data_IF_827660186787
#
_entry.id   IF_827660186787
#
_cell.length_a   1.000
_cell.length_b   1.000
_cell.length_c   1.000
_cell.angle_alpha   90.00
_cell.angle_beta   90.00
_cell.angle_gamma   90.00
#
_symmetry.space_group_name_H-M   'P 1'
#
loop_
_entity.id
_entity.type
_entity.pdbx_description
1 polymer ?
#
# COMPACT_ATOMS: atom_id res chain seq x y z
N UNK A 1 -41.81 10.15 -14.65
CA UNK A 1 -41.63 8.88 -13.70
C UNK A 1 -40.61 7.96 -14.77
N UNK A 2 -39.54 7.08 -14.45
CA UNK A 2 -38.74 6.90 -12.53
C UNK A 2 -37.40 7.36 -12.91
N UNK A 3 -37.40 8.33 -11.72
CA UNK A 3 -36.14 8.81 -11.33
C UNK A 3 -35.22 7.88 -10.49
N UNK A 4 -34.02 7.45 -11.40
CA UNK A 4 -33.81 6.07 -10.51
C UNK A 4 -32.40 6.58 -9.80
N UNK A 5 -32.08 7.34 -8.52
CA UNK A 5 -31.09 7.26 -7.92
C UNK A 5 -29.95 6.43 -8.45
N UNK A 6 -29.00 7.57 -9.00
CA UNK A 6 -27.45 6.56 -8.95
C UNK A 6 -26.65 7.30 -7.65
N UNK A 7 -26.32 7.22 -6.49
CA UNK A 7 -26.07 7.64 -5.36
C UNK A 7 -24.32 8.03 -6.36
N UNK A 8 -24.12 9.37 -5.98
CA UNK A 8 -22.80 10.14 -6.38
C UNK A 8 -21.31 9.52 -6.75
N UNK A 9 -20.86 9.52 -7.75
CA UNK A 9 -19.47 8.77 -8.20
C UNK A 9 -19.17 9.78 -7.73
N UNK A 10 -18.14 9.68 -6.64
CA UNK A 10 -16.91 10.44 -5.52
C UNK A 10 -15.91 9.72 -6.68
N UNK A 11 -15.94 11.57 -7.03
CA UNK A 11 -14.34 11.66 -8.13
C UNK A 11 -13.25 11.30 -7.02
N UNK A 12 -12.48 10.26 -7.04
CA UNK A 12 -11.40 9.72 -6.79
C UNK A 12 -9.92 10.48 -7.31
N UNK A 13 -9.11 11.25 -6.19
CA UNK A 13 -7.79 11.56 -7.51
C UNK A 13 -7.10 10.48 -6.99
N UNK A 14 -6.13 9.81 -8.23
CA UNK A 14 -4.94 9.45 -7.74
C UNK A 14 -3.82 9.54 -8.00
N UNK A 15 -2.82 9.84 -6.96
CA UNK A 15 -1.48 10.52 -6.64
C UNK A 15 -0.35 9.46 -6.00
N UNK A 16 0.99 10.23 -6.11
CA UNK A 16 2.02 9.42 -5.46
C UNK A 16 1.61 9.71 -4.02
N UNK A 17 2.72 8.90 -3.25
CA UNK A 17 2.53 9.29 -1.71
C UNK A 17 3.38 11.00 -2.02
N UNK A 18 2.78 11.44 -0.84
CA UNK A 18 3.53 12.55 -0.13
C UNK A 18 3.82 12.51 1.35
N UNK A 19 5.15 13.00 1.41
CA UNK A 19 5.87 13.05 2.76
C UNK A 19 4.81 13.54 3.97
N UNK A 20 4.45 12.43 5.02
CA UNK A 20 2.99 13.23 6.03
C UNK A 20 1.81 12.28 5.60
N UNK A 21 1.72 11.34 4.61
CA UNK A 21 0.53 10.52 4.36
C UNK A 21 0.82 9.61 4.86
N UNK A 22 1.78 8.82 6.12
CA UNK A 22 2.12 7.69 6.38
C UNK A 22 1.03 7.13 7.27
N UNK A 23 0.87 8.66 8.30
CA UNK A 23 -0.11 8.76 9.41
C UNK A 23 -1.68 8.50 9.00
N UNK A 24 -2.11 8.71 7.95
CA UNK A 24 -3.65 8.69 7.51
C UNK A 24 -3.57 7.24 6.45
N UNK A 25 -2.44 6.60 5.94
CA UNK A 25 -2.28 5.09 5.69
C UNK A 25 -2.50 4.50 6.81
N UNK A 26 -1.64 4.70 7.50
CA UNK A 26 -1.52 3.21 8.98
C UNK A 26 -2.92 3.75 9.69
N UNK A 27 -3.57 4.74 9.51
CA UNK A 27 -4.75 4.66 10.25
C UNK A 27 -5.66 3.70 9.68
N UNK A 28 -5.90 3.97 8.06
CA UNK A 28 -6.47 3.47 7.56
C UNK A 28 -6.34 1.74 7.41
N UNK A 29 -5.23 1.80 7.76
CA UNK A 29 -4.55 -0.13 7.63
C UNK A 29 -5.40 -0.29 9.03
N UNK A 30 -4.89 0.02 9.87
CA UNK A 30 -5.25 -0.33 11.35
C UNK A 30 -7.23 -0.56 11.82
N UNK A 31 -7.25 0.33 10.62
CA UNK A 31 -8.86 0.62 10.48
C UNK A 31 -9.49 -1.01 9.62
N UNK A 32 -8.80 -0.97 8.25
CA UNK A 32 -9.36 -2.30 7.25
C UNK A 32 -9.56 -3.41 7.67
N UNK A 33 -7.83 -3.44 8.56
CA UNK A 33 -7.19 -4.96 8.26
C UNK A 33 -7.79 -5.41 10.31
N UNK A 34 -8.25 -4.18 10.99
CA UNK A 34 -8.25 -4.78 12.42
C UNK A 34 -7.06 -4.85 12.98
N UNK A 35 -6.01 -4.10 12.77
CA UNK A 35 -4.80 -4.41 13.40
C UNK A 35 -4.41 -3.21 14.30
N UNK A 36 -3.43 -3.59 14.79
CA UNK A 36 -2.89 -2.13 15.58
C UNK A 36 -1.26 -2.01 15.19
N UNK A 37 -0.70 -1.96 14.09
CA UNK A 37 0.48 -1.44 13.05
C UNK A 37 1.10 0.16 13.76
N UNK A 38 1.79 -0.18 14.18
CA UNK A 38 2.87 0.71 15.01
C UNK A 38 3.39 1.66 13.67
N UNK A 39 3.73 3.38 13.39
CA UNK A 39 3.95 3.83 12.45
C UNK A 39 5.34 3.63 11.95
N UNK A 40 5.69 3.29 12.85
CA UNK A 40 7.41 2.99 12.43
C UNK A 40 7.91 1.84 12.11
N UNK A 41 6.72 0.79 11.96
CA UNK A 41 6.83 -0.51 11.36
C UNK A 41 6.83 0.06 9.78
N UNK A 42 5.86 0.99 9.58
CA UNK A 42 5.08 1.54 7.71
C UNK A 42 6.12 2.36 7.35
N UNK A 43 7.02 2.70 8.32
CA UNK A 43 8.12 3.70 8.33
C UNK A 43 9.47 2.50 7.35
N UNK A 44 9.76 1.74 8.57
CA UNK A 44 10.93 0.11 7.53
C UNK A 44 10.40 0.12 6.88
N UNK A 45 8.96 -0.56 6.38
CA UNK A 45 8.66 -1.32 5.43
C UNK A 45 9.00 -0.46 4.23
N UNK A 46 8.54 0.67 4.16
CA UNK A 46 7.61 1.84 3.11
C UNK A 46 9.02 2.83 2.74
N UNK A 47 9.59 3.66 3.35
CA UNK A 47 10.24 4.44 3.33
C UNK A 47 11.58 4.23 3.78
N UNK A 48 12.04 3.39 4.75
CA UNK A 48 13.45 3.11 5.10
C UNK A 48 13.89 2.03 4.88
N UNK A 49 12.88 1.22 3.98
CA UNK A 49 13.38 -0.42 3.18
C UNK A 49 14.50 0.16 3.43
N UNK A 50 15.57 -1.31 3.69
CA UNK A 50 17.01 -1.80 3.05
C UNK A 50 16.90 -1.65 1.95
N UNK A 51 16.35 -1.98 0.93
CA UNK A 51 16.53 -2.72 -0.44
C UNK A 51 16.32 -1.73 -1.43
N UNK A 52 15.60 -0.85 -0.61
CA UNK A 52 15.58 0.46 -1.39
C UNK A 52 13.92 1.14 -1.32
N UNK A 53 13.36 2.24 -1.82
CA UNK A 53 12.34 2.78 -2.19
C UNK A 53 11.20 2.32 -2.43
N UNK A 54 9.92 2.26 -1.93
CA UNK A 54 8.59 1.63 -2.28
C UNK A 54 7.85 2.34 -2.88
N UNK A 55 7.27 1.98 -4.38
CA UNK A 55 6.42 2.36 -4.48
C UNK A 55 5.05 2.45 -4.37
N UNK A 56 4.54 3.84 -4.10
CA UNK A 56 2.94 4.01 -2.97
C UNK A 56 2.41 4.59 -4.04
N UNK A 57 1.10 4.07 -4.52
CA UNK A 57 -0.04 4.96 -4.91
C UNK A 57 -1.22 4.86 -4.36
N UNK A 58 -2.08 6.53 -3.51
CA UNK A 58 -3.03 6.57 -3.18
C UNK A 58 -4.46 7.11 -4.10
N UNK A 59 -5.40 6.45 -3.23
CA UNK A 59 -6.93 7.23 -3.85
C UNK A 59 -7.01 8.16 -2.88
N UNK A 60 -7.75 9.27 -2.95
CA UNK A 60 -8.37 9.98 -2.29
C UNK A 60 -9.27 10.89 -2.63
N UNK A 61 -10.55 11.27 -1.70
CA UNK A 61 -11.95 12.06 -2.62
C UNK A 61 -11.09 13.03 -2.51
N UNK A 62 -12.55 14.15 -3.19
CA UNK A 62 -12.18 15.16 -3.22
C UNK A 62 -12.70 15.83 -1.79
N UNK A 63 -13.05 15.33 -0.86
CA UNK A 63 -12.51 15.83 0.53
C UNK A 63 -11.43 15.83 2.02
N UNK A 64 -10.40 14.90 0.82
CA UNK A 64 -9.20 14.59 1.56
C UNK A 64 -9.03 13.02 2.17
N UNK A 65 -10.23 12.72 1.68
CA UNK A 65 -9.98 11.20 2.78
C UNK A 65 -9.46 10.21 1.69
N UNK A 66 -8.65 9.04 2.35
CA UNK A 66 -8.11 7.68 1.51
C UNK A 66 -9.11 6.88 1.53
N UNK A 67 -9.58 6.75 0.39
CA UNK A 67 -9.96 5.82 -0.04
C UNK A 67 -9.25 4.19 -0.45
N UNK A 68 -8.15 4.71 -0.86
CA UNK A 68 -7.21 3.25 -1.38
C UNK A 68 -5.78 3.70 -1.03
N UNK A 69 -4.99 2.79 -0.57
CA UNK A 69 -3.67 2.74 -0.79
C UNK A 69 -3.27 1.56 -1.42
N UNK A 70 -2.23 1.11 -2.73
CA UNK A 70 -1.35 0.85 -3.33
C UNK A 70 0.12 0.74 -3.00
N UNK A 71 0.72 -0.48 -2.13
CA UNK A 71 2.45 -0.11 -1.63
C UNK A 71 2.98 -1.62 -2.66
N UNK A 72 4.44 -1.28 -3.05
CA UNK A 72 5.42 -2.29 -3.87
C UNK A 72 6.60 -2.26 -3.08
N UNK A 73 6.89 -2.80 -2.47
CA UNK A 73 8.58 -2.65 -1.74
C UNK A 73 9.45 -3.85 -2.28
N UNK A 74 10.95 -3.48 -2.28
CA UNK A 74 11.87 -4.43 -2.94
C UNK A 74 12.22 -5.27 -1.67
N UNK A 75 12.32 -6.50 -1.92
CA UNK A 75 12.35 -7.86 -0.92
C UNK A 75 13.94 -8.85 -1.75
N UNK A 76 15.18 -9.01 -0.93
CA UNK A 76 15.65 -10.36 -1.24
C UNK A 76 15.10 -11.69 -0.63
N UNK A 77 15.08 -11.76 -2.20
CA UNK A 77 14.13 -13.28 -1.62
C UNK A 77 16.02 -14.70 -2.05
N UNK A 78 15.86 -15.20 -0.75
CA UNK A 78 16.81 -16.40 -0.69
C UNK A 78 16.09 -17.46 -0.89
N UNK A 79 16.93 -18.22 -1.88
CA UNK A 79 15.55 -19.61 -2.63
C UNK A 79 16.51 -20.71 -2.71
N UNK A 80 16.17 -22.09 -3.09
CA UNK A 80 16.96 -22.63 -3.87
C UNK A 80 16.28 -23.83 -5.01
N UNK A 81 17.08 -23.20 -6.08
CA UNK A 81 16.51 -24.03 -7.37
C UNK A 81 16.47 -25.37 -7.80
N UNK A 82 15.46 -25.83 -7.70
CA UNK A 82 15.49 -27.75 -8.50
C UNK A 82 16.79 -27.65 -8.84
N UNK A 83 17.23 -28.78 -8.31
CA UNK A 83 18.62 -29.17 -9.01
C UNK A 83 19.83 -28.62 -8.58
N UNK A 84 19.71 -27.62 -7.54
CA UNK A 84 21.16 -26.64 -6.89
C UNK A 84 21.48 -26.79 -6.02
N UNK A 85 22.69 -26.81 -5.52
CA UNK A 85 23.18 -27.36 -3.90
C UNK A 85 23.17 -26.43 -3.40
N UNK A 86 23.34 -24.89 -3.78
CA UNK A 86 23.79 -24.08 -3.01
C UNK A 86 22.24 -22.78 -3.81
N UNK A 87 22.10 -21.82 -2.65
CA UNK A 87 20.86 -20.86 -2.88
C UNK A 87 21.58 -19.82 -3.95
N UNK A 88 20.62 -19.26 -4.04
CA UNK A 88 20.13 -18.05 -5.12
C UNK A 88 19.37 -16.87 -4.38
N UNK A 89 20.01 -15.86 -4.47
CA UNK A 89 19.50 -14.90 -4.52
C UNK A 89 18.75 -13.58 -5.63
N UNK A 90 17.61 -13.14 -5.43
CA UNK A 90 17.22 -12.97 -6.43
C UNK A 90 16.12 -11.40 -5.71
N UNK A 91 15.89 -10.13 -6.38
CA UNK A 91 15.44 -8.89 -6.10
C UNK A 91 13.92 -9.28 -6.75
N UNK A 92 12.53 -8.93 -5.40
CA UNK A 92 11.58 -9.47 -5.60
C UNK A 92 10.65 -8.19 -5.40
N UNK A 93 9.53 -7.95 -5.80
CA UNK A 93 8.53 -7.13 -5.22
C UNK A 93 7.24 -7.01 -4.38
N UNK A 94 7.36 -6.97 -3.41
CA UNK A 94 6.28 -7.41 -2.74
C UNK A 94 5.11 -6.69 -3.11
N UNK A 95 4.31 -6.56 -3.94
CA UNK A 95 2.99 -5.59 -4.04
C UNK A 95 1.80 -6.47 -3.06
N UNK A 96 0.76 -5.80 -2.84
CA UNK A 96 -0.49 -6.17 -2.14
C UNK A 96 -1.45 -5.79 -1.43
N UNK A 97 -0.65 -4.58 -0.64
CA UNK A 97 -1.42 -3.99 0.11
C UNK A 97 -2.58 -2.99 0.01
N UNK A 98 -4.09 -3.53 -0.77
CA UNK A 98 -5.01 -3.19 -1.28
C UNK A 98 -5.63 -3.00 0.24
N UNK A 99 -5.79 -1.43 0.30
CA UNK A 99 -6.52 -1.28 1.59
C UNK A 99 -8.24 -0.28 0.65
N UNK A 100 -9.52 -0.39 1.27
CA UNK A 100 -10.34 0.39 0.46
C UNK A 100 -11.22 1.03 1.57
N UNK A 101 -11.47 2.11 1.87
CA UNK A 101 -12.79 2.06 2.50
C UNK A 101 -14.22 2.21 1.90
N UNK A 102 -14.90 2.45 2.71
CA UNK A 102 -16.43 1.77 1.84
C UNK A 102 -16.68 3.60 2.31
#
# INVERSE_FOLDING_TARGET
MAEKNRQTEKDFIIRSYEKGDEIKINEMFNEVFRQNRDISHWLWKYRDNPNGPAVISLAESAEGIFAAHFGAYPLKLCYFPPGCTAPEESTIYHAGDKMTRR
#
